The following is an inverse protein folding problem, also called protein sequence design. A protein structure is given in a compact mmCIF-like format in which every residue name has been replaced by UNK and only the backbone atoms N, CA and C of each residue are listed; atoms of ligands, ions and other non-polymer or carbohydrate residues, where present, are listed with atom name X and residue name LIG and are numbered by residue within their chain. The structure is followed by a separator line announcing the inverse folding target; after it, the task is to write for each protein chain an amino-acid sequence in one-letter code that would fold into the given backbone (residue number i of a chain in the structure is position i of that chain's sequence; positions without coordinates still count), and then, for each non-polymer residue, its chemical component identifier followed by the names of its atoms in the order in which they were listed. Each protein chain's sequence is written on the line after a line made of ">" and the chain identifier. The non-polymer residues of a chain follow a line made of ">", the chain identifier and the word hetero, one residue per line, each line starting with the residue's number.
data_IF_327798583104
#
_entry.id   IF_327798583104
#
_cell.length_a   1.000
_cell.length_b   1.000
_cell.length_c   1.000
_cell.angle_alpha   90.00
_cell.angle_beta   90.00
_cell.angle_gamma   90.00
#
_symmetry.space_group_name_H-M   'P 1'
#
loop_
_entity.id
_entity.type
_entity.pdbx_description
1 polymer ?
#
# COMPACT_ATOMS: atom_id res chain seq x y z
N UNK A 1 -15.77 -2.54 4.12
CA UNK A 1 -15.52 -3.95 3.69
C UNK A 1 -16.52 -4.12 3.20
N UNK A 2 -17.88 -3.49 3.10
CA UNK A 2 -19.06 -4.49 1.77
C UNK A 2 -18.87 -3.40 0.53
N UNK A 3 -18.49 -1.84 0.98
CA UNK A 3 -18.26 -0.74 -0.23
C UNK A 3 -17.15 -1.28 -1.06
N UNK A 4 -16.21 -1.95 -0.51
CA UNK A 4 -14.96 -1.93 -1.32
C UNK A 4 -15.70 -3.12 -2.02
N UNK A 5 -15.70 -4.20 -1.37
CA UNK A 5 -15.95 -5.63 -1.85
C UNK A 5 -16.84 -5.49 -3.24
N UNK A 6 -17.85 -4.07 -3.63
CA UNK A 6 -18.87 -3.50 -4.43
C UNK A 6 -18.30 -3.05 -4.89
N UNK A 7 -17.21 -2.86 -4.85
CA UNK A 7 -16.16 -1.83 -6.09
C UNK A 7 -16.63 -0.56 -5.71
N UNK A 8 -17.64 -0.26 -4.85
CA UNK A 8 -17.83 1.19 -4.95
C UNK A 8 -17.04 2.26 -3.98
N UNK A 9 -16.20 1.60 -3.22
CA UNK A 9 -14.91 2.52 -3.11
C UNK A 9 -14.17 3.18 -3.87
N UNK A 10 -14.03 2.28 -4.59
CA UNK A 10 -12.42 2.44 -5.91
C UNK A 10 -13.42 3.47 -6.94
N UNK A 11 -14.43 3.66 -7.09
CA UNK A 11 -15.40 4.48 -8.24
C UNK A 11 -15.28 5.43 -7.05
N UNK A 12 -15.81 5.66 -5.86
CA UNK A 12 -15.99 6.83 -4.84
C UNK A 12 -14.00 7.51 -5.30
N UNK A 13 -13.23 7.01 -5.18
CA UNK A 13 -11.87 7.10 -5.24
C UNK A 13 -11.34 7.82 -6.79
N UNK A 14 -12.28 7.19 -7.21
CA UNK A 14 -11.69 7.57 -9.06
C UNK A 14 -12.45 8.90 -9.29
N UNK A 15 -13.31 9.11 -9.20
CA UNK A 15 -14.64 10.64 -8.83
C UNK A 15 -13.77 11.68 -8.43
N UNK A 16 -12.98 11.43 -7.14
CA UNK A 16 -12.66 12.55 -6.26
C UNK A 16 -11.39 12.89 -6.63
N UNK A 17 -10.54 12.22 -7.42
CA UNK A 17 -8.86 11.86 -8.00
C UNK A 17 -8.83 12.92 -9.26
N UNK A 18 -8.83 14.04 -9.12
CA UNK A 18 -8.79 14.74 -10.12
C UNK A 18 -7.01 15.21 -10.65
N UNK A 19 -6.41 14.37 -10.91
CA UNK A 19 -5.28 14.41 -11.70
C UNK A 19 -5.18 14.40 -12.89
N UNK A 20 -3.97 15.29 -13.51
CA UNK A 20 -3.22 15.02 -14.62
C UNK A 20 -3.04 13.72 -15.32
N UNK A 21 -3.09 13.26 -16.45
CA UNK A 21 -2.88 11.75 -16.42
C UNK A 21 -1.81 11.20 -16.76
N UNK A 22 -0.79 12.16 -16.22
CA UNK A 22 0.62 12.33 -15.92
C UNK A 22 1.18 11.58 -14.47
N UNK A 23 0.16 12.00 -13.75
CA UNK A 23 0.15 11.79 -12.19
C UNK A 23 0.18 10.15 -11.71
N UNK A 24 1.13 9.41 -10.92
CA UNK A 24 0.66 8.38 -10.25
C UNK A 24 -0.54 8.16 -9.97
N UNK A 25 -1.58 7.44 -10.23
CA UNK A 25 -3.09 6.69 -9.68
C UNK A 25 -2.72 6.32 -8.20
N UNK A 26 -3.76 6.57 -7.25
CA UNK A 26 -4.41 6.44 -6.43
C UNK A 26 -4.74 5.34 -6.21
N UNK A 27 -5.04 4.84 -4.70
CA UNK A 27 -5.16 3.86 -4.09
C UNK A 27 -5.98 4.41 -3.13
N UNK A 28 -7.15 3.40 -2.57
CA UNK A 28 -7.79 3.36 -1.17
C UNK A 28 -6.50 2.82 -0.06
N UNK A 29 -6.99 3.93 1.39
CA UNK A 29 -6.07 4.10 1.88
C UNK A 29 -6.09 2.76 3.06
N UNK A 30 -7.07 2.36 3.14
CA UNK A 30 -7.64 1.01 3.70
C UNK A 30 -7.63 1.32 5.17
N UNK A 31 -7.99 0.29 5.99
CA UNK A 31 -7.70 0.44 7.72
C UNK A 31 -6.80 0.19 8.32
N UNK A 32 -5.77 0.00 7.29
CA UNK A 32 -4.25 -0.32 8.46
C UNK A 32 -3.30 0.85 8.40
N UNK A 33 -3.23 1.74 7.56
CA UNK A 33 -2.96 2.88 7.80
C UNK A 33 -2.46 3.52 9.70
N UNK A 34 -1.31 3.89 9.92
CA UNK A 34 -1.33 3.96 11.42
C UNK A 34 -0.48 5.37 11.65
N UNK A 35 -0.74 6.26 12.26
CA UNK A 35 0.57 7.69 12.04
C UNK A 35 1.66 7.41 13.25
N UNK A 36 2.68 8.13 13.71
CA UNK A 36 3.27 7.96 14.49
C UNK A 36 4.69 6.91 14.11
N UNK A 37 4.45 6.41 13.30
CA UNK A 37 6.07 5.80 12.64
C UNK A 37 7.17 6.76 13.02
N UNK A 38 7.97 6.59 13.08
CA UNK A 38 9.52 7.02 13.52
C UNK A 38 10.02 7.50 11.76
N UNK A 39 10.86 8.40 12.04
CA UNK A 39 11.35 8.89 10.48
C UNK A 39 12.97 7.63 10.37
N UNK A 40 13.02 7.07 9.43
CA UNK A 40 13.92 5.90 8.84
C UNK A 40 14.99 6.65 8.13
N UNK A 41 16.74 6.40 8.68
CA UNK A 41 17.51 6.73 7.01
C UNK A 41 17.16 6.12 5.72
N UNK A 42 17.40 6.64 4.69
CA UNK A 42 17.68 6.39 3.56
C UNK A 42 18.44 4.69 4.04
N UNK A 43 17.33 3.85 2.94
CA UNK A 43 17.79 2.46 2.82
C UNK A 43 17.62 1.69 4.14
N UNK A 44 16.90 2.39 4.71
CA UNK A 44 16.93 1.55 6.28
C UNK A 44 15.95 0.18 6.11
N UNK A 45 15.71 -0.56 6.32
CA UNK A 45 15.16 -2.22 6.81
C UNK A 45 13.95 -1.78 7.55
N UNK A 46 12.90 -1.68 6.97
CA UNK A 46 11.67 -2.01 7.93
C UNK A 46 10.94 -3.08 7.98
N UNK A 47 11.54 -4.49 7.80
CA UNK A 47 11.09 -5.50 8.29
C UNK A 47 12.34 -6.21 9.57
N UNK A 48 11.02 -6.36 10.46
CA UNK A 48 11.33 -7.24 11.27
C UNK A 48 11.16 -8.55 11.76
N UNK A 49 10.38 -9.30 10.42
CA UNK A 49 10.31 -10.52 10.30
C UNK A 49 10.50 -10.67 9.36
N UNK A 50 10.88 -12.64 9.22
CA UNK A 50 11.51 -13.38 8.31
C UNK A 50 10.84 -13.27 7.20
N UNK A 51 11.32 -13.32 5.83
CA UNK A 51 10.50 -13.35 4.48
C UNK A 51 11.62 -13.19 3.39
N UNK A 52 11.24 -13.12 2.00
CA UNK A 52 12.25 -12.63 1.18
C UNK A 52 12.19 -11.13 0.75
N UNK A 53 13.78 -11.24 1.11
CA UNK A 53 14.49 -10.04 1.43
C UNK A 53 14.16 -9.10 -0.50
N UNK A 54 13.45 -7.72 -0.27
CA UNK A 54 13.00 -6.92 -1.00
C UNK A 54 13.62 -5.65 -1.25
N UNK A 55 14.31 -4.81 -2.07
CA UNK A 55 14.85 -3.38 -2.07
C UNK A 55 14.09 -2.78 -2.44
N UNK A 56 13.25 -1.14 -1.93
CA UNK A 56 12.40 -0.98 -3.08
C UNK A 56 13.18 0.88 -3.25
N UNK A 57 12.96 1.11 -4.25
CA UNK A 57 13.69 2.51 -4.49
C UNK A 57 12.95 3.08 -5.90
N UNK A 58 12.99 4.67 -6.00
CA UNK A 58 12.85 5.17 -6.57
C UNK A 58 12.43 6.85 -6.41
N UNK A 59 12.03 7.69 -7.45
CA UNK A 59 11.96 8.73 -7.39
C UNK A 59 11.10 9.48 -7.22
N UNK A 60 10.35 10.22 -6.63
CA UNK A 60 9.67 11.34 -6.41
C UNK A 60 9.39 12.86 -7.26
N UNK A 61 8.41 12.49 -8.31
CA UNK A 61 8.67 13.68 -9.32
C UNK A 61 7.56 14.43 -9.62
N UNK A 62 6.92 15.57 -10.15
CA UNK A 62 6.35 16.44 -10.40
C UNK A 62 5.94 15.95 -11.96
N UNK A 63 4.71 16.24 -12.40
CA UNK A 63 4.06 15.86 -13.48
C UNK A 63 4.96 16.50 -14.66
N UNK A 64 6.20 17.42 -14.53
CA UNK A 64 7.14 17.77 -15.70
C UNK A 64 8.22 16.70 -15.04
N UNK A 65 8.27 16.16 -14.58
CA UNK A 65 9.67 15.62 -14.30
C UNK A 65 10.49 15.93 -13.28
N UNK A 66 10.62 17.12 -12.15
CA UNK A 66 11.48 17.70 -11.86
C UNK A 66 11.11 17.16 -10.60
N UNK A 67 12.68 16.25 -9.99
CA UNK A 67 12.69 16.09 -8.89
C UNK A 67 11.95 16.98 -7.45
N UNK A 68 11.22 16.21 -6.22
CA UNK A 68 10.93 16.30 -5.45
C UNK A 68 11.43 16.39 -4.10
N UNK A 69 12.41 17.14 -3.75
CA UNK A 69 12.90 16.48 -2.33
C UNK A 69 12.18 16.97 -0.82
N UNK A 70 12.71 16.15 0.07
CA UNK A 70 12.05 16.11 1.00
C UNK A 70 10.71 15.53 1.47
N UNK A 71 10.02 15.68 -0.07
CA UNK A 71 9.02 14.66 0.35
C UNK A 71 9.05 13.43 1.36
N UNK A 72 7.81 13.52 1.96
CA UNK A 72 7.23 12.35 3.38
C UNK A 72 7.22 11.45 2.35
N UNK A 73 7.06 10.30 2.48
CA UNK A 73 7.31 8.84 2.21
C UNK A 73 6.53 7.98 3.73
N UNK A 74 5.42 7.48 3.51
CA UNK A 74 4.79 6.43 4.46
C UNK A 74 4.64 5.17 3.73
N UNK A 75 4.82 3.98 4.44
CA UNK A 75 4.91 3.07 3.73
C UNK A 75 4.63 1.63 4.86
N UNK A 76 3.43 0.56 4.14
CA UNK A 76 2.83 -0.30 4.98
C UNK A 76 2.37 -1.48 4.46
N UNK A 77 3.09 -2.50 5.16
CA UNK A 77 2.35 -4.17 4.08
C UNK A 77 2.13 -5.05 5.52
N UNK A 78 1.70 -6.18 4.80
CA UNK A 78 1.34 -7.58 6.19
C UNK A 78 2.19 -8.35 6.27
N UNK A 79 2.94 -8.75 7.19
CA UNK A 79 3.42 -9.44 7.27
C UNK A 79 3.33 -11.35 6.66
N UNK A 80 4.24 -12.33 6.65
CA UNK A 80 3.85 -13.83 5.72
C UNK A 80 2.83 -14.10 6.50
N UNK A 81 2.35 -14.00 7.22
CA UNK A 81 1.17 -14.76 7.83
C UNK A 81 0.08 -13.53 7.33
N UNK A 82 -0.48 -13.07 6.85
CA UNK A 82 -1.43 -11.65 5.88
C UNK A 82 -1.13 -11.06 6.78
N UNK A 83 -0.86 -10.57 7.91
CA UNK A 83 -1.74 -9.67 8.83
C UNK A 83 -0.92 -8.56 9.24
N UNK A 84 -1.39 -7.28 8.88
CA UNK A 84 -0.60 -6.15 9.74
C UNK A 84 -0.49 -6.17 11.20
N UNK A 85 0.84 -5.67 11.66
CA UNK A 85 1.49 -5.71 12.83
C UNK A 85 0.26 -4.94 14.00
N UNK A 86 -0.82 -4.28 13.55
CA UNK A 86 -2.11 -3.64 14.67
C UNK A 86 -2.98 -4.83 14.75
N UNK A 87 -3.01 -5.92 13.67
CA UNK A 87 -3.93 -7.10 14.18
C UNK A 87 -3.06 -8.11 14.86
N UNK A 88 -1.94 -7.96 14.99
CA UNK A 88 -1.10 -9.44 15.18
C UNK A 88 -0.32 -8.85 16.70
N UNK A 89 -0.86 -9.43 17.99
CA UNK A 89 0.05 -9.25 18.65
C UNK A 89 1.50 -9.19 19.06
N UNK A 90 1.91 -10.30 18.49
CA UNK A 90 3.33 -11.14 18.28
C UNK A 90 4.14 -10.28 17.57
N UNK A 91 3.79 -9.55 16.53
CA UNK A 91 4.22 -8.39 15.77
C UNK A 91 5.17 -7.67 16.41
N UNK A 92 6.46 -7.38 16.18
CA UNK A 92 7.19 -6.36 16.68
C UNK A 92 6.83 -4.73 16.79
N UNK A 93 6.68 -3.93 17.40
CA UNK A 93 6.32 -2.74 17.16
C UNK A 93 6.82 -2.03 15.95
N UNK A 94 5.84 -1.75 14.92
CA UNK A 94 6.11 -1.02 13.62
C UNK A 94 6.82 -1.48 13.00
N UNK A 95 6.66 -3.12 12.99
CA UNK A 95 6.63 -4.41 12.03
C UNK A 95 6.27 -3.83 10.83
N UNK A 96 7.74 -4.09 9.43
CA UNK A 96 6.68 -3.29 8.01
C UNK A 96 6.19 -2.03 7.92
N UNK A 97 6.26 -1.03 8.79
CA UNK A 97 6.21 0.32 8.30
C UNK A 97 6.91 0.93 8.41
N UNK A 98 7.33 2.13 7.58
CA UNK A 98 8.22 2.77 7.68
C UNK A 98 7.88 4.43 7.14
N UNK A 99 8.37 5.50 7.78
CA UNK A 99 8.41 6.32 7.07
C UNK A 99 10.09 7.23 6.88
N UNK A 100 9.84 7.66 5.60
CA UNK A 100 10.95 8.35 4.84
C UNK A 100 10.97 9.30 4.14
N UNK A 101 12.21 10.44 4.02
CA UNK A 101 12.12 11.46 3.43
C UNK A 101 12.72 11.56 1.84
N UNK A 102 12.55 11.84 0.50
CA UNK A 102 13.26 12.08 -0.16
C UNK A 102 14.32 12.67 -0.21
N UNK A 103 15.72 12.34 -0.83
CA UNK A 103 16.72 13.22 -0.75
C UNK A 103 16.94 14.08 -1.81
N UNK A 104 17.90 14.97 -2.11
CA UNK A 104 18.02 16.57 -2.92
C UNK A 104 17.34 16.09 -4.70
N UNK A 105 17.87 14.68 -4.95
CA UNK A 105 17.50 13.93 -5.67
C UNK A 105 16.04 13.68 -6.39
N UNK A 106 15.02 13.87 -4.75
CA UNK A 106 14.16 13.28 -5.19
C UNK A 106 14.03 11.99 -4.64
N UNK A 107 15.31 11.15 -4.61
CA UNK A 107 15.24 9.48 -4.46
C UNK A 107 14.45 8.90 -3.20
N UNK A 108 14.32 8.05 -2.91
CA UNK A 108 13.46 6.99 -1.92
C UNK A 108 14.38 5.98 -1.94
N UNK A 109 14.96 5.31 -0.61
CA UNK A 109 15.41 3.57 -1.02
C UNK A 109 14.84 3.28 0.53
N UNK A 110 14.30 2.15 0.91
CA UNK A 110 14.07 1.37 1.81
C UNK A 110 14.29 -0.57 1.47
N UNK A 111 14.61 -1.14 2.29
CA UNK A 111 14.66 -2.74 2.68
C UNK A 111 13.12 -3.36 3.30
N UNK A 112 12.82 -4.32 2.98
CA UNK A 112 11.72 -4.47 3.22
C UNK A 112 11.75 -6.39 3.16
N UNK A 113 10.60 -6.77 3.14
CA UNK A 113 10.29 -8.54 2.57
C UNK A 113 9.19 -8.35 1.07
N UNK A 114 9.40 -9.54 0.32
CA UNK A 114 8.60 -9.60 -0.58
C UNK A 114 6.89 -9.45 -0.05
N UNK A 115 5.90 -8.52 -0.33
CA UNK A 115 4.72 -8.61 0.17
C UNK A 115 4.29 -9.76 0.07
N UNK A 116 3.12 -10.46 0.52
CA UNK A 116 1.93 -11.52 0.36
C UNK A 116 0.61 -10.96 -0.20
N UNK A 117 0.21 -12.41 -0.74
CA UNK A 117 -1.59 -12.08 -0.49
C UNK A 117 -1.96 -12.19 0.40
N UNK A 118 -3.47 -11.69 0.99
CA UNK A 118 -4.17 -12.18 2.13
C UNK A 118 -5.88 -11.97 2.07
N UNK A 119 -6.19 -13.33 2.76
CA UNK A 119 -7.69 -12.85 2.70
C UNK A 119 -8.38 -11.53 3.45
N UNK A 120 -8.94 -10.97 2.28
CA UNK A 120 -9.96 -9.93 4.00
C UNK A 120 -11.01 -10.70 4.34
N UNK A 121 -11.34 -10.17 5.52
CA UNK A 121 -11.98 -10.91 6.46
C UNK A 121 -13.75 -11.77 6.28
N UNK A 122 -13.80 -12.70 6.46
CA UNK A 122 -14.88 -13.65 5.96
C UNK A 122 -15.47 -14.16 6.69
N UNK A 123 -15.58 -13.79 8.16
CA UNK A 123 -16.86 -14.37 9.11
C UNK A 123 -17.74 -13.27 9.61
N UNK A 124 -17.96 -12.31 8.69
CA UNK A 124 -19.11 -11.06 8.57
C UNK A 124 -20.07 -11.30 7.47
N UNK A 125 -20.88 -10.70 7.30
CA UNK A 125 -21.96 -10.48 6.22
C UNK A 125 -21.31 -10.69 5.03
N UNK A 126 -20.40 -10.16 4.38
CA UNK A 126 -19.59 -10.01 3.26
C UNK A 126 -19.02 -11.17 2.84
N UNK A 127 -18.25 -12.27 4.09
CA UNK A 127 -18.14 -13.34 3.79
C UNK A 127 -18.81 -13.99 2.96
N UNK A 128 -20.07 -14.41 3.53
CA UNK A 128 -21.27 -14.97 3.45
C UNK A 128 -21.53 -14.63 2.08
N UNK A 129 -21.48 -13.05 1.52
CA UNK A 129 -21.91 -13.00 0.00
C UNK A 129 -20.93 -13.08 -0.86
N UNK A 130 -19.80 -13.13 -0.22
CA UNK A 130 -18.45 -13.57 -1.57
C UNK A 130 -18.58 -14.90 -1.59
N UNK A 131 -18.57 -16.19 -0.12
CA UNK A 131 -19.22 -17.48 -1.02
C UNK A 131 -20.71 -17.53 -1.60
N UNK A 132 -21.84 -16.86 -1.18
CA UNK A 132 -23.05 -17.24 -2.25
C UNK A 132 -22.81 -16.29 -3.36
N UNK A 133 -21.62 -15.80 -3.74
CA UNK A 133 -21.40 -15.08 -5.47
C UNK A 133 -20.34 -15.83 -6.19
N UNK A 134 -19.75 -17.01 -5.44
CA UNK A 134 -18.88 -18.00 -5.98
C UNK A 134 -17.12 -16.80 -6.33
N UNK A 135 -17.06 -16.16 -5.50
CA UNK A 135 -15.88 -15.15 -5.44
C UNK A 135 -15.07 -15.25 -4.13
N UNK A 136 -13.75 -15.69 -4.20
CA UNK A 136 -12.54 -15.26 -3.52
C UNK A 136 -12.73 -14.18 -2.64
N UNK A 137 -11.64 -14.15 -1.44
CA UNK A 137 -11.79 -12.94 -0.36
C UNK A 137 -9.94 -12.66 -0.81
N UNK A 138 -9.17 -12.87 -1.43
CA UNK A 138 -7.85 -12.52 -1.68
C UNK A 138 -7.73 -11.13 -2.35
N UNK A 139 -6.77 -10.62 -1.55
CA UNK A 139 -6.08 -9.37 -2.33
C UNK A 139 -4.79 -9.69 -2.56
N UNK A 140 -4.29 -9.52 -3.98
CA UNK A 140 -2.66 -9.66 -4.34
C UNK A 140 -2.13 -8.72 -3.01
N UNK A 141 -0.44 -9.47 -3.57
CA UNK A 141 0.54 -9.18 -2.84
C UNK A 141 0.70 -7.29 -2.98
N UNK A 142 0.69 -6.78 -1.94
CA UNK A 142 0.84 -5.28 -2.26
C UNK A 142 1.53 -4.90 -1.00
N UNK A 143 2.26 -3.47 -1.45
CA UNK A 143 2.28 -2.52 -0.26
C UNK A 143 2.17 -1.43 -0.25
N UNK A 144 1.51 -0.39 0.47
CA UNK A 144 1.14 0.72 0.57
C UNK A 144 1.98 1.37 0.48
N UNK A 145 1.45 3.53 -0.23
CA UNK A 145 2.49 4.11 -0.09
C UNK A 145 1.38 5.55 -0.18
N UNK A 146 2.17 6.00 1.16
CA UNK A 146 1.45 7.89 1.23
C UNK A 146 2.52 8.84 1.14
N UNK A 147 2.46 9.71 0.25
CA UNK A 147 3.40 10.45 -0.21
C UNK A 147 2.76 11.94 -0.29
N UNK A 148 3.98 12.70 0.86
CA UNK A 148 3.44 14.15 0.96
C UNK A 148 4.28 14.94 0.59
N UNK A 149 4.26 16.36 0.45
CA UNK A 149 4.81 16.97 0.17
C UNK A 149 4.77 18.35 -0.47
N UNK A 150 5.09 19.71 0.63
CA UNK A 150 4.46 21.13 0.11
C UNK A 150 4.55 21.49 -0.74
N UNK A 151 3.17 22.10 -1.26
CA UNK A 151 2.78 22.43 -2.36
C UNK A 151 2.15 21.41 -3.51
N UNK A 152 2.15 20.06 -3.25
CA UNK A 152 1.86 18.94 -3.76
C UNK A 152 0.74 18.20 -3.29
N UNK A 153 -0.24 18.53 -3.90
CA UNK A 153 -1.42 17.06 -3.21
C UNK A 153 -0.87 15.20 -2.75
N UNK A 154 -1.23 15.42 -1.53
CA UNK A 154 -1.00 14.37 -0.44
C UNK A 154 -1.74 12.96 -1.66
N UNK A 155 -0.63 12.01 -2.11
CA UNK A 155 -0.82 10.29 -2.70
C UNK A 155 -1.08 9.61 -2.41
N UNK A 156 -2.19 8.78 -1.70
CA UNK A 156 -2.36 7.28 -1.28
C UNK A 156 -2.59 6.77 -2.55
N UNK A 157 -1.56 5.42 -2.61
CA UNK A 157 -1.27 4.61 -3.48
C UNK A 157 -0.94 3.05 -3.12
N UNK A 158 -0.85 1.94 -4.26
CA UNK A 158 -0.42 0.81 -3.12
C UNK A 158 -0.08 0.42 -5.30
N UNK A 159 1.66 -0.62 -4.56
CA UNK A 159 2.69 -1.09 -5.58
C UNK A 159 2.29 -3.03 -5.30
N UNK A 160 1.39 -3.31 -5.98
CA UNK A 160 1.02 -4.67 -6.54
C UNK A 160 2.54 -5.60 -7.61
N UNK A 161 2.17 -6.75 -6.64
CA UNK A 161 3.02 -7.73 -7.52
C UNK A 161 2.68 -8.27 -8.44
N UNK A 162 3.52 -8.32 -9.96
CA UNK A 162 2.90 -8.43 -11.01
C UNK A 162 3.10 -10.33 -10.97
N UNK A 163 3.39 -10.93 -10.32
CA UNK A 163 3.16 -12.54 -9.93
C UNK A 163 1.71 -12.99 -9.68
N UNK A 164 1.74 -11.87 -8.93
CA UNK A 164 0.31 -12.47 -8.14
C UNK A 164 -0.12 -13.33 -8.34
N UNK A 165 -1.03 -14.35 -7.99
CA UNK A 165 -2.14 -14.83 -8.69
C UNK A 165 -3.57 -14.22 -8.43
N UNK A 166 -3.46 -13.21 -7.88
CA UNK A 166 -4.79 -12.80 -7.61
C UNK A 166 -4.70 -11.14 -8.17
N UNK A 167 -3.40 -11.10 -8.89
CA UNK A 167 -3.26 -9.55 -8.98
C UNK A 167 -4.78 -9.14 -9.99
N UNK A 168 -5.24 -10.23 -10.84
CA UNK A 168 -5.79 -9.97 -12.25
C UNK A 168 -7.98 -9.88 -11.61
N UNK A 169 -7.75 -10.49 -9.99
CA UNK A 169 -8.79 -10.76 -9.53
C UNK A 169 -9.16 -10.00 -8.21
N UNK A 170 -8.32 -9.21 -7.49
CA UNK A 170 -8.25 -8.44 -6.40
C UNK A 170 -9.79 -8.61 -6.03
N UNK A 171 -10.02 -9.20 -4.39
CA UNK A 171 -11.64 -9.33 -4.14
C UNK A 171 -11.94 -7.72 -3.65
N UNK A 172 -11.39 -6.34 -3.81
CA UNK A 172 -11.80 -4.97 -3.53
C UNK A 172 -11.40 -4.34 -4.23
N UNK A 173 -11.12 -4.27 -6.00
CA UNK A 173 -10.84 -4.08 -6.81
C UNK A 173 -9.84 -3.09 -6.89
N UNK A 174 -8.60 -2.73 -6.06
CA UNK A 174 -7.52 -1.67 -5.95
C UNK A 174 -6.55 -1.88 -6.95
N UNK A 175 -6.58 -2.84 -7.94
CA UNK A 175 -5.19 -2.75 -8.79
C UNK A 175 -6.06 -2.28 -10.13
N UNK A 176 -4.85 -1.38 -10.30
CA UNK A 176 -4.63 -0.44 -11.18
C UNK A 176 -3.65 -0.68 -12.93
N UNK A 177 -3.42 -0.21 -13.67
CA UNK A 177 -2.72 -0.83 -14.64
C UNK A 177 -2.38 0.58 -15.65
#
# INVERSE_FOLDING_TARGET
>A
MLSDTLGLSIVLDDINQHHDEAATESSLLGPFYRDGVKESAFGANIAQSDGEPVFFHGTVGDVNGKPVADALIEVWQTAPNGMYEGQDPDQPEGNLRGRFRTNADGAYAFHSIKPTSYPIPTDGPVGQMLVATGRHPMRPAHIHFRIDAPGYEPLTTALYSSDDPYVNSDAVFGVKR
#
